data_IF_309194007681
#
_entry.id   IF_309194007681
#
_cell.length_a   1.000
_cell.length_b   1.000
_cell.length_c   1.000
_cell.angle_alpha   90.00
_cell.angle_beta   90.00
_cell.angle_gamma   90.00
#
_symmetry.space_group_name_H-M   'P 1'
#
loop_
_entity.id
_entity.type
_entity.pdbx_description
1 polymer ?
#
# COMPACT_ATOMS: atom_id res chain seq x y z
N UNK A 1 9.31 -28.47 58.85
CA UNK A 1 10.51 -28.09 58.28
C UNK A 1 10.43 -27.61 56.67
N UNK A 2 11.34 -26.93 56.16
CA UNK A 2 10.60 -26.16 55.94
C UNK A 2 10.15 -26.28 54.29
N UNK A 3 9.04 -25.93 53.30
CA UNK A 3 9.53 -26.50 52.01
C UNK A 3 10.17 -25.41 51.35
N UNK A 4 10.82 -25.51 50.50
CA UNK A 4 11.70 -24.37 49.57
C UNK A 4 10.89 -24.67 48.39
N UNK A 5 10.28 -23.17 47.84
CA UNK A 5 9.82 -23.10 46.64
C UNK A 5 10.34 -23.05 45.26
N UNK A 6 9.41 -23.76 44.40
CA UNK A 6 9.43 -24.07 42.86
C UNK A 6 10.11 -22.75 42.02
N UNK A 7 10.81 -22.97 41.41
CA UNK A 7 11.71 -21.83 39.97
C UNK A 7 10.27 -21.83 39.10
N UNK A 8 9.80 -20.85 38.54
CA UNK A 8 8.88 -20.26 37.64
C UNK A 8 9.27 -21.33 36.22
N UNK A 9 8.31 -21.59 35.19
CA UNK A 9 8.87 -21.99 33.91
C UNK A 9 9.48 -21.43 32.57
N UNK A 10 9.79 -21.44 31.84
CA UNK A 10 10.85 -20.89 31.43
C UNK A 10 9.74 -20.71 30.33
N UNK A 11 9.95 -19.08 29.32
CA UNK A 11 9.45 -18.53 28.05
C UNK A 11 9.80 -19.42 27.00
N UNK A 12 9.01 -19.26 26.03
CA UNK A 12 9.70 -19.95 24.49
C UNK A 12 10.65 -19.17 24.34
N UNK A 13 11.65 -19.85 23.85
CA UNK A 13 13.18 -18.77 22.37
C UNK A 13 12.08 -19.48 21.68
N UNK A 14 11.77 -17.98 21.17
CA UNK A 14 11.50 -17.44 19.64
C UNK A 14 13.31 -17.85 18.82
N UNK A 15 13.44 -18.60 17.88
CA UNK A 15 14.65 -18.38 17.30
C UNK A 15 14.11 -17.50 16.00
N UNK A 16 14.71 -16.57 16.21
CA UNK A 16 14.91 -15.66 14.81
C UNK A 16 16.64 -15.88 13.98
N UNK A 17 16.65 -16.23 12.91
CA UNK A 17 17.71 -16.73 11.95
C UNK A 17 18.47 -15.32 11.84
N UNK A 18 19.61 -15.68 12.53
CA UNK A 18 20.92 -15.10 12.88
C UNK A 18 21.09 -15.12 10.84
N UNK A 19 21.29 -14.03 10.47
CA UNK A 19 22.12 -13.48 9.63
C UNK A 19 22.14 -12.27 9.00
N UNK A 20 22.84 -11.72 9.52
CA UNK A 20 23.31 -9.93 8.92
C UNK A 20 22.58 -9.24 9.92
N UNK A 21 23.52 -9.08 11.43
CA UNK A 21 23.21 -8.21 12.14
C UNK A 21 24.63 -7.63 12.98
N UNK A 22 26.02 -7.04 12.32
CA UNK A 22 26.43 -6.64 11.98
C UNK A 22 27.32 -5.40 11.74
N UNK A 23 26.42 -4.40 11.12
CA UNK A 23 26.91 -3.13 10.41
C UNK A 23 26.55 -1.98 11.84
N UNK A 24 27.41 -1.76 12.32
CA UNK A 24 27.46 -0.75 13.19
C UNK A 24 27.55 0.62 12.45
N UNK A 25 26.65 1.27 12.05
CA UNK A 25 26.69 2.61 12.05
C UNK A 25 26.85 3.67 12.87
N UNK A 26 27.85 4.85 13.17
CA UNK A 26 28.19 5.69 14.07
C UNK A 26 26.66 6.93 14.01
N UNK A 27 26.81 7.47 15.22
CA UNK A 27 25.67 8.31 15.93
C UNK A 27 26.02 9.69 15.39
N UNK A 28 25.26 10.61 14.79
CA UNK A 28 25.30 12.21 14.99
C UNK A 28 25.70 12.69 16.42
N UNK A 29 26.27 13.76 15.91
CA UNK A 29 26.67 14.91 17.18
C UNK A 29 24.91 15.08 18.15
N UNK A 30 25.30 15.64 19.07
CA UNK A 30 24.19 16.06 19.99
C UNK A 30 24.00 17.39 19.60
N UNK A 31 23.06 17.84 19.66
CA UNK A 31 22.41 19.17 19.67
C UNK A 31 22.64 19.79 21.03
N UNK A 32 22.55 21.01 22.03
CA UNK A 32 22.59 21.97 23.16
C UNK A 32 21.84 22.63 23.33
N UNK A 33 20.89 22.73 24.15
CA UNK A 33 20.28 23.97 25.03
C UNK A 33 19.15 23.64 25.43
N UNK A 34 18.66 24.03 26.72
CA UNK A 34 17.97 24.00 27.48
C UNK A 34 16.30 24.59 27.32
N UNK A 35 15.11 24.27 27.61
CA UNK A 35 14.18 25.14 28.14
C UNK A 35 13.24 24.17 29.33
N UNK A 36 12.85 24.13 30.90
CA UNK A 36 12.75 23.58 31.68
C UNK A 36 10.75 23.20 31.47
N UNK A 37 10.36 22.14 31.92
CA UNK A 37 8.87 21.60 32.30
C UNK A 37 7.93 22.46 32.93
N UNK A 38 6.65 22.73 32.66
CA UNK A 38 5.29 23.16 33.60
C UNK A 38 4.98 22.22 34.13
N UNK A 39 4.53 21.94 35.24
CA UNK A 39 3.85 20.77 35.75
C UNK A 39 2.54 21.69 36.12
N UNK A 40 1.20 20.07 35.63
CA UNK A 40 0.47 20.10 36.77
C UNK A 40 0.59 18.65 37.37
N UNK A 41 -1.02 18.39 38.61
CA UNK A 41 -0.80 18.09 39.50
C UNK A 41 -2.17 16.85 38.96
N UNK A 42 -1.79 15.62 39.61
CA UNK A 42 -1.96 14.19 39.57
C UNK A 42 -3.58 14.08 39.93
N UNK A 43 -4.21 12.90 39.85
CA UNK A 43 -5.23 12.19 40.38
C UNK A 43 -5.05 11.06 40.14
N UNK A 44 -4.97 10.15 40.94
CA UNK A 44 -4.96 8.55 41.34
C UNK A 44 -6.06 7.88 42.51
N UNK A 45 -6.56 6.72 41.70
CA UNK A 45 -8.29 6.40 42.33
C UNK A 45 -8.46 5.25 43.37
N UNK A 46 -9.78 5.49 44.02
CA UNK A 46 -9.95 4.68 44.94
C UNK A 46 -11.62 4.57 44.67
N UNK A 47 -12.92 4.12 44.55
CA UNK A 47 -12.97 2.69 45.27
C UNK A 47 -14.14 1.76 44.87
N UNK A 48 -13.52 0.61 45.09
CA UNK A 48 -14.19 -1.03 45.77
C UNK A 48 -15.25 -0.91 45.47
N UNK A 49 -15.78 -2.27 45.32
CA UNK A 49 -17.42 -3.29 45.71
C UNK A 49 -18.15 -2.84 44.67
N UNK A 50 -19.22 -3.92 44.65
CA UNK A 50 -19.53 -5.48 44.48
C UNK A 50 -20.41 -6.04 44.47
N UNK A 51 -20.20 -7.33 43.75
CA UNK A 51 -20.81 -8.31 43.45
C UNK A 51 -21.80 -8.58 44.17
N UNK A 52 -23.04 -8.97 44.05
CA UNK A 52 -23.65 -10.86 44.07
C UNK A 52 -23.98 -11.35 42.68
N UNK A 53 -24.41 -12.81 42.49
CA UNK A 53 -24.90 -14.00 41.80
C UNK A 53 -26.83 -13.39 41.52
N UNK A 54 -27.41 -14.17 41.25
CA UNK A 54 -27.71 -15.43 40.54
C UNK A 54 -28.78 -16.16 39.66
N UNK A 55 -28.38 -17.26 39.45
CA UNK A 55 -29.40 -17.93 38.35
C UNK A 55 -29.36 -18.09 37.15
N UNK A 56 -29.77 -19.68 36.80
CA UNK A 56 -28.79 -20.28 35.32
C UNK A 56 -30.77 -20.69 35.19
N UNK A 57 -30.33 -20.57 33.52
CA UNK A 57 -31.51 -21.41 32.99
C UNK A 57 -30.65 -22.14 32.08
N UNK A 58 -30.96 -23.45 31.85
CA UNK A 58 -30.57 -24.86 30.54
C UNK A 58 -31.02 -24.30 29.63
N UNK A 59 -30.73 -24.88 28.08
CA UNK A 59 -31.11 -24.12 27.09
C UNK A 59 -32.26 -25.97 26.39
N UNK A 60 -33.30 -25.68 26.02
CA UNK A 60 -34.06 -26.42 25.27
C UNK A 60 -33.04 -27.10 23.72
N UNK A 61 -33.28 -28.22 23.24
CA UNK A 61 -32.96 -28.90 22.17
C UNK A 61 -32.84 -28.92 21.15
N UNK A 62 -31.52 -29.22 20.15
CA UNK A 62 -31.92 -29.22 18.70
C UNK A 62 -33.21 -30.18 18.13
N UNK A 63 -33.79 -29.52 16.94
CA UNK A 63 -34.41 -30.25 16.23
C UNK A 63 -33.85 -30.46 14.88
N UNK A 64 -33.27 -31.96 14.50
CA UNK A 64 -32.77 -32.11 13.14
C UNK A 64 -33.44 -32.45 11.93
N UNK A 65 -33.31 -31.73 11.05
CA UNK A 65 -33.85 -31.69 9.85
C UNK A 65 -32.69 -31.91 8.40
N UNK A 66 -33.08 -32.67 7.88
CA UNK A 66 -32.42 -33.71 6.72
C UNK A 66 -31.81 -32.63 5.31
N UNK A 67 -31.41 -32.69 4.50
CA UNK A 67 -30.16 -32.17 3.65
C UNK A 67 -31.14 -32.41 2.22
N UNK A 68 -31.79 -31.08 2.38
CA UNK A 68 -32.59 -30.67 0.46
C UNK A 68 -31.70 -29.88 -0.19
N UNK A 69 -31.73 -30.87 -1.47
CA UNK A 69 -31.22 -30.31 -2.50
C UNK A 69 -31.16 -28.43 -3.02
N UNK A 70 -30.07 -27.98 -3.49
CA UNK A 70 -30.12 -26.03 -3.52
C UNK A 70 -30.19 -26.03 -5.00
N UNK A 71 -30.92 -25.81 -5.48
CA UNK A 71 -30.16 -24.92 -6.81
C UNK A 71 -29.59 -23.96 -6.73
N UNK A 72 -29.10 -23.17 -7.76
CA UNK A 72 -27.95 -22.02 -7.66
C UNK A 72 -28.92 -20.95 -7.25
N UNK A 73 -28.47 -20.22 -6.37
CA UNK A 73 -29.11 -18.69 -5.86
C UNK A 73 -27.60 -18.04 -6.31
N UNK A 74 -27.22 -16.85 -6.74
CA UNK A 74 -26.43 -15.72 -6.97
C UNK A 74 -26.33 -15.71 -5.70
N UNK A 75 -25.01 -15.62 -5.15
CA UNK A 75 -24.56 -14.69 -3.86
C UNK A 75 -24.90 -13.11 -3.81
N UNK A 76 -26.25 -12.93 -3.28
CA UNK A 76 -26.16 -11.52 -2.92
C UNK A 76 -25.66 -11.48 -1.31
N UNK A 77 -24.69 -10.99 -1.59
CA UNK A 77 -23.61 -10.11 -0.90
C UNK A 77 -25.09 -9.92 0.65
N UNK A 78 -25.26 -10.01 1.97
CA UNK A 78 -25.73 -9.39 2.93
C UNK A 78 -25.77 -7.99 2.66
N UNK A 79 -27.11 -7.43 2.61
CA UNK A 79 -26.99 -5.96 2.77
C UNK A 79 -26.48 -5.48 4.08
N UNK A 80 -25.44 -3.97 4.05
CA UNK A 80 -24.66 -4.52 5.31
C UNK A 80 -23.29 -4.33 5.35
N UNK A 81 -22.43 -4.60 4.42
CA UNK A 81 -21.18 -4.73 4.39
C UNK A 81 -20.53 -3.17 3.77
N UNK A 82 -19.86 -2.62 4.31
CA UNK A 82 -19.63 -1.16 3.56
C UNK A 82 -18.04 -1.61 2.75
N UNK A 83 -18.06 -1.11 2.03
CA UNK A 83 -17.48 -0.77 1.02
C UNK A 83 -16.40 0.51 0.83
N UNK A 84 -15.30 0.14 1.32
CA UNK A 84 -14.19 1.55 0.85
C UNK A 84 -12.88 1.33 0.06
N UNK A 85 -13.40 2.67 -0.88
CA UNK A 85 -12.72 2.80 -1.61
C UNK A 85 -11.44 3.98 -2.04
N UNK A 86 -9.94 2.99 -1.90
CA UNK A 86 -8.81 4.35 -2.21
C UNK A 86 -8.88 4.19 -4.03
N UNK A 87 -8.82 5.78 -4.31
CA UNK A 87 -8.56 6.28 -5.58
C UNK A 87 -6.95 6.35 -5.94
N UNK A 88 -6.18 5.62 -6.14
CA UNK A 88 -5.01 6.13 -6.62
C UNK A 88 -4.31 6.71 -7.95
N UNK A 89 -3.53 7.72 -7.99
CA UNK A 89 -2.68 7.79 -9.41
C UNK A 89 -1.11 7.89 -9.24
N UNK A 90 -0.96 7.30 -9.66
CA UNK A 90 0.20 6.43 -9.87
C UNK A 90 1.36 7.66 -10.85
N UNK A 91 2.14 7.52 -10.74
CA UNK A 91 3.24 8.33 -11.33
C UNK A 91 2.99 10.35 -10.98
N UNK A 92 2.95 10.31 -9.98
CA UNK A 92 2.66 11.85 -9.28
C UNK A 92 4.35 12.45 -9.17
N UNK A 93 4.49 13.78 -9.57
CA UNK A 93 5.91 13.94 -10.10
C UNK A 93 6.77 13.43 -10.91
N UNK A 94 5.97 13.09 -12.23
CA UNK A 94 7.06 12.53 -13.30
C UNK A 94 7.28 13.44 -14.34
N UNK A 95 5.66 14.31 -14.56
CA UNK A 95 5.90 15.40 -15.16
C UNK A 95 4.52 16.27 -15.08
N UNK A 96 4.24 17.61 -15.43
CA UNK A 96 3.65 18.55 -15.07
C UNK A 96 2.08 18.46 -15.64
N UNK A 97 1.54 17.31 -16.69
CA UNK A 97 0.86 17.67 -17.19
C UNK A 97 -0.11 16.35 -16.19
N UNK A 98 1.13 15.30 -15.45
CA UNK A 98 0.40 14.07 -14.57
C UNK A 98 -0.01 15.02 -13.29
N UNK A 99 0.81 15.85 -13.05
CA UNK A 99 0.83 16.55 -11.98
C UNK A 99 -0.33 17.51 -11.69
N UNK A 100 -0.92 17.93 -12.91
CA UNK A 100 -2.07 18.59 -12.98
C UNK A 100 -3.23 17.65 -12.94
N UNK A 101 -2.71 16.73 -14.00
CA UNK A 101 -4.27 15.76 -13.61
C UNK A 101 -4.62 15.29 -12.11
N UNK A 102 -3.39 14.85 -11.75
CA UNK A 102 -3.52 14.06 -10.22
C UNK A 102 -4.16 15.69 -8.89
N UNK A 103 -4.20 16.96 -9.32
CA UNK A 103 -5.10 17.91 -8.51
C UNK A 103 -5.91 18.32 -8.94
N UNK A 104 -6.23 18.29 -10.01
CA UNK A 104 -7.42 18.14 -10.97
C UNK A 104 -8.68 16.96 -10.39
N UNK A 105 -8.19 15.70 -10.89
CA UNK A 105 -8.73 14.71 -10.19
C UNK A 105 -8.94 14.31 -8.46
N UNK A 106 -8.39 15.06 -7.96
CA UNK A 106 -8.87 14.85 -6.37
C UNK A 106 -9.35 16.03 -6.05
N UNK A 107 -9.61 17.13 -6.50
CA UNK A 107 -10.41 18.11 -5.87
C UNK A 107 -11.64 18.30 -6.87
N UNK A 108 -12.14 17.97 -7.87
CA UNK A 108 -12.59 17.66 -9.19
C UNK A 108 -13.47 16.07 -9.07
N UNK A 109 -12.86 15.44 -8.39
CA UNK A 109 -12.95 13.77 -9.03
C UNK A 109 -13.06 12.72 -7.76
N UNK A 110 -12.69 11.48 -7.90
CA UNK A 110 -13.15 10.36 -7.05
C UNK A 110 -11.55 10.29 -6.23
N UNK A 111 -10.81 11.08 -6.77
CA UNK A 111 -9.16 10.91 -6.21
C UNK A 111 -8.63 11.10 -4.99
N UNK A 112 -8.29 10.06 -4.14
CA UNK A 112 -8.05 10.30 -2.96
C UNK A 112 -6.41 10.50 -2.35
N UNK A 113 -5.82 9.55 -3.16
CA UNK A 113 -4.39 8.98 -2.69
C UNK A 113 -3.82 9.11 -4.12
N UNK A 114 -2.18 9.44 -4.43
CA UNK A 114 -1.26 9.97 -5.14
C UNK A 114 -0.04 9.44 -4.56
N UNK A 115 0.94 8.80 -5.83
CA UNK A 115 1.91 8.27 -5.46
C UNK A 115 3.44 8.85 -6.03
N UNK A 116 3.80 9.46 -5.53
CA UNK A 116 5.11 10.44 -5.76
C UNK A 116 6.07 10.06 -5.82
N UNK A 117 6.72 9.92 -7.09
CA UNK A 117 8.13 9.36 -7.66
C UNK A 117 8.92 10.68 -7.49
N UNK A 118 9.71 10.16 -6.29
CA UNK A 118 11.25 11.42 -5.94
C UNK A 118 12.08 11.81 -6.73
N UNK A 119 11.78 10.94 -8.11
CA UNK A 119 13.26 11.07 -8.70
C UNK A 119 12.66 11.73 -10.37
N UNK A 120 10.92 12.00 -10.64
CA UNK A 120 10.92 12.50 -11.48
C UNK A 120 11.09 13.92 -11.55
N UNK A 121 10.42 14.13 -12.98
CA UNK A 121 11.13 15.60 -13.93
C UNK A 121 10.07 16.84 -12.92
N UNK A 122 8.95 16.49 -12.57
CA UNK A 122 8.26 17.73 -12.07
C UNK A 122 8.13 17.50 -10.08
N UNK A 123 8.76 16.87 -9.85
CA UNK A 123 8.77 16.52 -8.60
C UNK A 123 8.84 17.72 -7.36
N UNK A 124 9.06 18.70 -7.34
CA UNK A 124 9.05 19.93 -6.91
C UNK A 124 7.95 20.57 -7.11
N UNK A 125 7.20 20.86 -8.23
CA UNK A 125 6.23 21.19 -8.43
C UNK A 125 4.96 20.73 -8.07
N UNK A 126 5.13 18.85 -7.72
CA UNK A 126 4.33 18.09 -7.03
C UNK A 126 4.11 18.25 -5.88
N UNK A 127 5.57 18.44 -5.12
CA UNK A 127 5.48 18.63 -3.44
C UNK A 127 4.65 19.99 -3.44
N UNK A 128 5.23 21.30 -4.06
CA UNK A 128 4.28 22.26 -3.41
C UNK A 128 2.64 22.21 -3.45
N UNK A 129 2.62 21.34 -4.94
CA UNK A 129 0.86 21.14 -5.23
C UNK A 129 0.34 19.88 -4.20
N UNK A 130 0.52 19.75 -3.72
CA UNK A 130 0.64 18.41 -2.56
C UNK A 130 0.76 19.05 -1.28
N UNK A 131 1.23 20.20 -0.84
CA UNK A 131 1.40 20.88 0.52
C UNK A 131 0.41 21.81 0.34
N UNK A 132 -0.10 22.44 -0.81
CA UNK A 132 -1.34 23.13 -0.91
C UNK A 132 -2.44 22.28 -0.89
N UNK A 133 -2.46 20.47 -0.69
CA UNK A 133 -3.35 20.32 -0.99
C UNK A 133 -3.52 18.81 -0.11
N UNK A 134 -3.61 19.55 1.64
CA UNK A 134 -3.47 18.61 2.71
C UNK A 134 -4.66 17.31 2.50
N UNK A 135 -5.78 17.68 1.92
CA UNK A 135 -6.39 16.44 1.79
C UNK A 135 -6.05 15.20 0.80
N UNK A 136 -4.94 15.32 -0.11
CA UNK A 136 -4.50 14.01 -0.91
C UNK A 136 -3.72 13.28 -0.12
N UNK A 137 -3.66 12.26 -0.12
CA UNK A 137 -2.82 10.89 0.44
C UNK A 137 -1.68 11.19 -0.43
N UNK A 138 -0.41 11.42 -0.25
CA UNK A 138 1.13 11.01 -1.04
C UNK A 138 1.44 10.53 0.12
N UNK A 139 1.71 8.67 -1.55
CA UNK A 139 2.77 7.90 -1.10
C UNK A 139 4.11 8.02 -1.68
N UNK A 140 4.92 7.24 -1.51
CA UNK A 140 6.30 7.28 -2.06
C UNK A 140 5.45 6.13 -3.04
N UNK A 141 6.43 6.48 -4.39
CA UNK A 141 6.28 5.49 -5.63
C UNK A 141 7.62 5.15 -5.91
N UNK A 142 8.08 3.86 -5.91
CA UNK A 142 9.61 3.59 -5.68
C UNK A 142 9.89 3.16 -7.50
N UNK A 143 10.80 4.10 -7.66
CA UNK A 143 11.03 3.84 -9.26
C UNK A 143 12.61 3.61 -8.99
N UNK A 144 12.18 1.91 -9.60
CA UNK A 144 13.86 1.01 -9.68
C UNK A 144 13.85 0.77 -11.14
N UNK A 145 13.22 1.47 -12.19
CA UNK A 145 13.18 1.21 -13.42
C UNK A 145 12.46 2.54 -14.46
N UNK A 146 12.89 2.74 -15.28
CA UNK A 146 12.64 4.10 -16.43
C UNK A 146 13.07 5.10 -15.42
N UNK A 147 13.58 6.34 -15.90
CA UNK A 147 14.17 7.45 -15.44
C UNK A 147 15.54 7.28 -14.79
N UNK A 148 16.00 8.35 -14.03
CA UNK A 148 16.98 8.21 -13.28
C UNK A 148 16.60 8.07 -11.69
N UNK A 149 17.60 7.49 -11.17
CA UNK A 149 17.85 7.09 -9.72
C UNK A 149 18.14 8.33 -8.83
N UNK A 150 17.69 8.67 -7.84
CA UNK A 150 18.57 8.85 -6.57
C UNK A 150 19.28 9.39 -6.32
N UNK A 151 20.24 8.62 -5.93
CA UNK A 151 21.50 7.83 -5.95
C UNK A 151 22.66 8.62 -6.98
N UNK A 152 23.79 8.87 -6.42
CA UNK A 152 25.11 8.68 -7.69
C UNK A 152 25.29 7.84 -8.58
N UNK A 153 25.25 7.72 -10.05
CA UNK A 153 26.20 6.88 -10.28
C UNK A 153 27.01 6.34 -9.58
N UNK A 154 27.95 6.76 -8.49
CA UNK A 154 29.21 6.51 -8.05
C UNK A 154 28.52 5.15 -6.78
N UNK A 155 27.77 5.30 -6.15
CA UNK A 155 27.18 4.53 -5.55
C UNK A 155 26.30 3.43 -5.80
N UNK A 156 25.91 3.36 -6.77
CA UNK A 156 25.15 2.06 -7.66
C UNK A 156 25.46 2.24 -8.98
N UNK A 157 26.96 1.66 -9.55
CA UNK A 157 27.28 1.26 -10.96
C UNK A 157 26.67 0.52 -11.73
N UNK A 158 26.12 -0.35 -10.75
CA UNK A 158 25.22 -1.67 -11.71
C UNK A 158 24.32 -2.00 -11.82
N UNK A 159 23.16 -0.60 -11.15
CA UNK A 159 21.80 -0.29 -11.15
C UNK A 159 21.31 0.76 -12.38
N UNK A 160 22.06 1.35 -12.58
CA UNK A 160 22.19 2.67 -13.76
C UNK A 160 23.38 3.05 -14.95
N UNK A 161 22.93 3.41 -15.98
CA UNK A 161 23.70 3.98 -16.93
C UNK A 161 24.85 4.90 -16.83
N UNK A 162 25.71 5.25 -17.29
CA UNK A 162 26.24 6.57 -16.58
C UNK A 162 25.87 7.90 -16.69
N UNK A 163 25.11 8.13 -17.22
CA UNK A 163 23.45 8.81 -17.05
C UNK A 163 22.94 8.63 -15.71
N UNK A 164 23.23 8.14 -14.99
CA UNK A 164 22.43 8.05 -13.64
C UNK A 164 20.65 7.22 -14.28
N UNK A 165 20.52 6.93 -15.50
CA UNK A 165 19.65 6.36 -15.69
C UNK A 165 19.47 5.14 -15.47
N UNK A 166 18.30 4.42 -14.93
CA UNK A 166 18.28 2.73 -15.11
C UNK A 166 17.63 1.87 -16.35
N UNK A 167 17.65 0.94 -16.42
CA UNK A 167 17.24 0.16 -17.80
C UNK A 167 15.79 0.38 -17.90
N UNK A 168 15.44 0.41 -19.06
CA UNK A 168 13.84 0.75 -19.40
C UNK A 168 13.38 -0.53 -19.88
N UNK A 169 14.18 -1.85 -19.38
CA UNK A 169 13.54 -3.19 -19.97
C UNK A 169 13.21 -3.75 -18.49
N UNK A 170 11.56 -3.84 -17.69
CA UNK A 170 11.28 -4.51 -16.79
C UNK A 170 11.52 -5.94 -16.81
N UNK A 171 11.47 -6.96 -17.65
CA UNK A 171 11.91 -7.89 -17.36
C UNK A 171 13.31 -8.44 -17.08
N UNK A 172 14.21 -7.76 -18.20
CA UNK A 172 15.89 -7.80 -18.03
C UNK A 172 15.92 -7.16 -16.55
N UNK A 173 15.46 -6.12 -15.99
CA UNK A 173 16.05 -5.19 -14.67
C UNK A 173 15.90 -6.33 -13.17
N UNK A 174 14.37 -6.71 -13.45
CA UNK A 174 13.88 -7.55 -12.36
C UNK A 174 14.57 -8.86 -12.52
N UNK A 175 14.96 -9.97 -13.69
CA UNK A 175 15.78 -11.01 -13.59
C UNK A 175 17.24 -10.78 -12.94
N UNK A 176 17.86 -9.52 -13.35
CA UNK A 176 19.13 -9.19 -12.47
C UNK A 176 18.99 -8.74 -11.15
N UNK A 177 18.23 -8.04 -10.54
CA UNK A 177 17.59 -7.41 -9.48
C UNK A 177 17.14 -8.80 -8.40
N UNK A 178 16.88 -10.20 -9.11
CA UNK A 178 16.29 -11.36 -8.30
C UNK A 178 17.50 -12.18 -8.55
N UNK A 179 18.77 -11.83 -9.40
CA UNK A 179 20.04 -13.56 -9.20
C UNK A 179 21.06 -12.41 -9.09
N UNK A 180 21.32 -10.99 -8.82
CA UNK A 180 22.59 -10.67 -8.42
C UNK A 180 22.92 -10.22 -6.60
N UNK A 181 23.33 -10.61 -5.91
CA UNK A 181 23.60 -9.86 -4.75
C UNK A 181 24.48 -8.71 -4.91
N UNK A 182 25.09 -8.70 -5.58
CA UNK A 182 25.51 -7.41 -5.65
C UNK A 182 24.93 -6.15 -5.90
N UNK A 183 24.01 -6.38 -6.53
CA UNK A 183 22.45 -5.23 -7.08
C UNK A 183 21.54 -5.22 -5.54
N UNK A 184 21.80 -5.99 -4.96
CA UNK A 184 20.88 -5.84 -3.90
C UNK A 184 20.95 -4.69 -2.54
N UNK A 185 22.28 -4.70 -2.91
CA UNK A 185 23.63 -3.78 -2.23
C UNK A 185 22.73 -2.43 -2.37
N UNK A 186 22.82 -2.50 -3.81
CA UNK A 186 22.94 -0.91 -4.49
C UNK A 186 21.29 -1.08 -4.41
N UNK A 187 20.55 -1.41 -4.49
CA UNK A 187 18.85 -1.34 -4.01
C UNK A 187 18.48 -0.98 -2.94
N UNK A 188 19.02 -1.18 -1.79
CA UNK A 188 18.77 -0.94 -0.45
C UNK A 188 19.93 0.38 -0.56
N UNK A 189 20.63 0.71 -0.78
CA UNK A 189 20.66 2.33 -1.05
C UNK A 189 20.08 3.36 -1.86
N UNK A 190 19.48 2.81 -2.96
CA UNK A 190 18.33 3.32 -3.69
C UNK A 190 17.65 3.51 -2.81
N UNK A 191 16.64 2.59 -2.82
CA UNK A 191 15.39 2.83 -1.97
C UNK A 191 15.28 3.70 -1.07
N UNK A 192 16.60 3.57 0.33
CA UNK A 192 17.08 4.57 1.39
C UNK A 192 16.95 6.08 0.44
N UNK A 193 17.72 6.09 -0.14
CA UNK A 193 17.93 7.45 -1.00
C UNK A 193 16.73 8.29 -1.59
N UNK A 194 15.69 7.71 -1.50
CA UNK A 194 13.84 7.75 -2.61
C UNK A 194 13.53 8.26 -1.07
N UNK A 195 13.45 7.17 -0.01
CA UNK A 195 13.04 7.33 1.51
C UNK A 195 13.36 8.44 2.13
N UNK A 196 14.85 8.63 2.20
CA UNK A 196 15.32 9.93 2.69
C UNK A 196 14.98 11.24 1.75
N UNK A 197 14.70 11.15 0.49
CA UNK A 197 14.13 12.30 0.01
C UNK A 197 12.67 12.81 0.02
N UNK A 198 12.17 11.58 0.27
CA UNK A 198 10.68 11.66 0.34
C UNK A 198 10.48 12.18 1.73
N UNK A 199 11.37 12.17 2.68
CA UNK A 199 10.94 12.51 4.22
C UNK A 199 11.63 13.60 3.68
N UNK A 200 12.33 14.33 3.12
CA UNK A 200 13.06 15.60 3.07
C UNK A 200 12.09 16.69 2.90
N UNK A 201 10.75 16.13 2.01
CA UNK A 201 9.79 17.06 0.91
C UNK A 201 8.67 17.70 2.79
N UNK A 202 8.59 16.47 3.50
CA UNK A 202 8.36 17.22 5.35
C UNK A 202 6.53 16.84 5.07
N UNK A 203 6.39 16.06 3.84
CA UNK A 203 5.10 15.17 3.48
C UNK A 203 4.69 14.24 4.44
N UNK A 204 3.52 13.78 4.83
CA UNK A 204 3.29 12.63 5.79
C UNK A 204 3.43 11.31 4.66
N UNK A 205 3.55 10.08 4.89
CA UNK A 205 4.08 8.80 4.02
C UNK A 205 3.41 8.22 4.05
N UNK A 206 2.11 8.55 3.05
CA UNK A 206 0.58 7.72 3.44
C UNK A 206 0.77 6.11 3.02
N UNK A 207 1.24 5.88 1.82
CA UNK A 207 1.57 4.82 1.15
C UNK A 207 2.98 4.44 1.02
N UNK A 208 3.14 2.96 0.34
CA UNK A 208 4.17 3.02 -0.27
C UNK A 208 3.94 2.05 -1.83
N UNK A 209 4.57 2.03 -2.67
CA UNK A 209 3.90 1.23 -3.95
C UNK A 209 5.12 1.33 -4.78
N UNK A 210 5.15 0.95 -6.07
CA UNK A 210 6.48 1.26 -6.85
C UNK A 210 5.54 1.12 -8.63
N UNK A 211 6.84 1.97 -8.99
CA UNK A 211 6.40 2.31 -11.09
C UNK A 211 6.53 0.28 -11.27
N UNK A 212 5.53 0.01 -11.94
CA UNK A 212 5.72 -0.95 -13.00
C UNK A 212 5.39 -2.09 -12.11
N UNK A 213 5.12 -1.81 -10.76
CA UNK A 213 4.65 -2.81 -9.56
C UNK A 213 6.12 -3.46 -9.11
N UNK A 214 7.27 -2.80 -9.26
CA UNK A 214 8.50 -3.15 -8.75
C UNK A 214 8.97 -3.43 -7.63
N UNK A 215 7.92 -2.80 -6.39
CA UNK A 215 7.80 -2.94 -5.23
C UNK A 215 7.43 -4.80 -4.56
N UNK A 216 6.52 -5.24 -5.43
CA UNK A 216 6.34 -6.66 -5.58
C UNK A 216 7.24 -7.53 -5.87
N UNK A 217 8.38 -7.41 -6.24
CA UNK A 217 9.36 -7.96 -6.81
C UNK A 217 10.11 -8.61 -5.43
N UNK A 218 10.26 -9.99 -5.22
CA UNK A 218 11.00 -10.71 -4.42
C UNK A 218 11.96 -9.93 -3.47
N UNK A 219 13.16 -9.57 -3.87
CA UNK A 219 14.32 -8.67 -4.07
C UNK A 219 14.17 -7.70 -3.13
N UNK A 220 12.93 -6.79 -3.66
CA UNK A 220 12.69 -5.38 -3.56
C UNK A 220 11.96 -5.32 -2.56
N UNK A 221 10.92 -6.59 -2.34
CA UNK A 221 10.09 -6.60 -1.09
C UNK A 221 10.57 -6.65 -0.11
N UNK A 222 11.81 -7.80 -0.31
CA UNK A 222 12.68 -8.49 1.22
C UNK A 222 13.05 -7.09 1.55
N UNK A 223 13.66 -6.09 0.92
CA UNK A 223 14.69 -4.88 1.67
C UNK A 223 13.26 -3.78 1.93
N UNK A 224 12.46 -3.71 1.58
CA UNK A 224 11.48 -3.07 2.32
C UNK A 224 10.76 -3.84 3.56
N UNK A 225 10.60 -4.75 3.32
CA UNK A 225 9.95 -5.55 4.79
C UNK A 225 11.03 -6.03 5.67
N UNK A 226 12.07 -5.50 5.36
CA UNK A 226 13.80 -5.65 6.76
C UNK A 226 13.50 -3.96 7.24
N UNK A 227 13.00 -3.12 6.41
CA UNK A 227 13.35 -1.70 7.04
C UNK A 227 11.97 -1.61 7.39
N UNK A 228 10.94 -1.63 7.39
CA UNK A 228 9.68 -1.08 7.37
C UNK A 228 9.77 -0.01 8.70
N UNK A 229 10.26 -0.51 9.45
CA UNK A 229 10.07 0.31 10.94
C UNK A 229 11.38 1.72 10.87
N UNK A 230 12.28 1.24 10.55
CA UNK A 230 13.12 2.51 9.84
C UNK A 230 12.54 3.46 9.02
N UNK A 231 11.83 3.35 8.03
CA UNK A 231 11.26 4.10 7.06
C UNK A 231 9.60 4.22 7.26
N UNK A 232 9.34 4.22 8.42
CA UNK A 232 8.00 3.87 8.85
C UNK A 232 6.73 3.86 8.02
N UNK A 233 7.13 2.74 7.23
CA UNK A 233 6.06 2.00 6.42
C UNK A 233 5.27 1.29 7.20
N UNK A 234 4.23 1.82 7.05
CA UNK A 234 2.57 1.62 7.52
C UNK A 234 1.36 1.10 6.53
N UNK A 235 1.79 1.42 5.40
CA UNK A 235 0.32 1.32 4.56
C UNK A 235 1.71 0.84 2.99
N UNK A 236 1.44 -0.32 2.47
CA UNK A 236 2.03 -0.76 1.28
C UNK A 236 0.73 -1.42 0.50
N UNK A 237 0.89 -0.99 -0.99
CA UNK A 237 0.21 -1.61 -1.79
C UNK A 237 0.12 -3.12 -2.12
N UNK A 238 -1.43 -4.04 -2.26
CA UNK A 238 -0.77 -5.52 -2.88
C UNK A 238 -1.27 -5.17 -3.96
N UNK A 239 -0.39 -5.51 -5.24
CA UNK A 239 -1.24 -5.75 -6.23
C UNK A 239 -1.83 -7.41 -6.11
N UNK A 240 -3.03 -7.32 -6.30
CA UNK A 240 -3.59 -8.47 -6.60
C UNK A 240 -5.25 -8.28 -7.16
N UNK A 241 -4.59 -8.13 -8.70
CA UNK A 241 -6.20 -7.82 -9.17
C UNK A 241 -7.04 -9.09 -9.91
N UNK A 242 -8.35 -9.37 -9.51
CA UNK A 242 -8.80 -10.40 -9.69
C UNK A 242 -9.49 -10.86 -11.34
N UNK A 243 -8.54 -11.78 -11.66
CA UNK A 243 -9.11 -12.26 -13.05
C UNK A 243 -10.85 -12.18 -13.34
N UNK A 244 -11.18 -13.02 -12.70
CA UNK A 244 -12.48 -13.78 -12.75
C UNK A 244 -13.19 -12.38 -12.57
N UNK A 245 -13.07 -11.49 -12.01
CA UNK A 245 -14.32 -10.31 -11.89
C UNK A 245 -13.89 -9.66 -12.77
N UNK A 246 -12.26 -9.14 -13.10
CA UNK A 246 -12.19 -8.44 -14.58
C UNK A 246 -12.76 -8.87 -15.82
N UNK A 247 -12.50 -10.24 -16.13
CA UNK A 247 -13.24 -11.02 -16.90
C UNK A 247 -14.73 -10.59 -17.30
N UNK A 248 -15.55 -9.59 -16.11
CA UNK A 248 -16.74 -9.81 -16.37
C UNK A 248 -16.76 -7.96 -16.83
N UNK A 249 -15.76 -7.22 -16.71
CA UNK A 249 -15.96 -5.67 -16.59
C UNK A 249 -15.30 -5.32 -17.84
N UNK A 250 -14.40 -5.63 -18.58
CA UNK A 250 -13.80 -5.60 -19.73
C UNK A 250 -13.29 -7.11 -20.56
N UNK A 251 -13.58 -6.37 -21.87
CA UNK A 251 -12.87 -7.11 -23.28
C UNK A 251 -11.71 -7.30 -23.33
N UNK A 252 -11.39 -8.49 -23.86
CA UNK A 252 -9.97 -8.37 -24.60
C UNK A 252 -8.69 -8.59 -23.69
N UNK A 253 -7.77 -8.38 -24.67
CA UNK A 253 -5.92 -8.56 -24.20
C UNK A 253 -5.34 -10.25 -22.58
N UNK A 254 -6.55 -10.99 -23.20
CA UNK A 254 -6.57 -12.02 -22.17
C UNK A 254 -5.02 -12.85 -22.32
N UNK A 255 -4.44 -12.58 -22.65
CA UNK A 255 -2.97 -13.54 -23.02
C UNK A 255 -2.20 -12.31 -21.70
N UNK A 256 -2.10 -11.10 -21.72
CA UNK A 256 -1.76 -9.98 -21.01
C UNK A 256 -2.04 -10.20 -19.40
N UNK A 257 -3.46 -10.53 -19.40
CA UNK A 257 -4.22 -10.57 -18.24
C UNK A 257 -4.24 -12.06 -17.53
N UNK A 258 -4.19 -13.11 -18.17
CA UNK A 258 -3.74 -14.29 -17.83
C UNK A 258 -1.97 -14.28 -17.20
N UNK A 259 -1.35 -13.71 -17.94
CA UNK A 259 0.06 -13.85 -17.52
C UNK A 259 0.39 -13.04 -16.12
N UNK A 260 -0.09 -11.67 -16.14
CA UNK A 260 -0.39 -10.66 -15.43
C UNK A 260 -1.10 -11.58 -13.74
N UNK A 261 -2.37 -12.02 -14.03
CA UNK A 261 -3.24 -12.08 -12.91
C UNK A 261 -1.93 -13.04 -12.46
N UNK A 262 -1.93 -14.32 -12.70
CA UNK A 262 -0.75 -15.33 -12.78
C UNK A 262 0.23 -15.23 -11.75
N UNK A 263 1.53 -14.17 -12.45
CA UNK A 263 2.42 -13.45 -11.86
C UNK A 263 2.28 -13.01 -10.31
N UNK A 264 1.16 -12.40 -10.62
CA UNK A 264 0.75 -10.62 -9.23
C UNK A 264 0.18 -11.76 -8.40
N UNK A 265 -0.88 -12.69 -8.65
CA UNK A 265 -1.49 -13.34 -7.43
C UNK A 265 -0.34 -13.99 -6.52
N UNK A 266 0.64 -14.55 -7.28
CA UNK A 266 2.01 -15.40 -6.58
C UNK A 266 2.75 -14.14 -5.53
N UNK A 267 3.01 -13.52 -6.32
CA UNK A 267 4.26 -12.38 -5.56
C UNK A 267 2.97 -11.76 -4.17
N UNK A 268 1.57 -11.61 -4.50
CA UNK A 268 0.58 -10.76 -3.66
C UNK A 268 0.86 -11.86 -1.96
N UNK A 269 0.68 -12.95 -2.71
CA UNK A 269 0.69 -14.24 -1.75
C UNK A 269 1.64 -14.20 -0.96
N UNK A 270 2.59 -13.95 -1.50
CA UNK A 270 3.90 -14.46 -0.78
C UNK A 270 4.77 -13.47 0.33
N UNK A 271 3.54 -11.98 -0.64
CA UNK A 271 3.64 -10.82 0.21
C UNK A 271 3.00 -10.34 1.43
N UNK A 272 1.76 -10.80 1.63
CA UNK A 272 0.57 -10.57 2.31
C UNK A 272 1.29 -11.83 3.53
N UNK A 273 1.91 -12.60 3.31
CA UNK A 273 2.58 -13.72 4.06
C UNK A 273 3.54 -13.21 4.76
N UNK A 274 4.47 -12.46 4.29
CA UNK A 274 5.80 -12.32 4.55
C UNK A 274 5.40 -10.88 5.64
N UNK A 275 4.12 -10.17 5.50
CA UNK A 275 3.61 -8.82 6.28
C UNK A 275 2.62 -9.54 7.40
N UNK A 276 2.34 -10.56 7.45
CA UNK A 276 1.97 -11.21 8.77
C UNK A 276 2.47 -10.55 10.19
N UNK A 277 1.99 -10.33 11.42
CA UNK A 277 2.31 -9.42 12.14
C UNK A 277 3.03 -8.53 12.37
N UNK A 278 3.32 -7.94 10.90
CA UNK A 278 4.50 -6.57 10.76
C UNK A 278 3.82 -5.53 11.18
N UNK A 279 2.04 -5.30 11.33
CA UNK A 279 1.45 -4.03 11.61
C UNK A 279 1.10 -3.13 10.52
N UNK A 280 1.75 -3.55 8.87
CA UNK A 280 1.77 -2.96 7.65
C UNK A 280 0.04 -3.10 7.30
N UNK A 281 -0.76 -2.23 7.27
CA UNK A 281 -1.83 -2.25 6.22
C UNK A 281 -1.90 -2.22 4.98
N UNK A 282 -3.09 -2.97 4.35
CA UNK A 282 -3.06 -3.05 2.62
C UNK A 282 -4.14 -3.21 2.93
N UNK A 283 -5.15 -3.01 1.48
CA UNK A 283 -6.22 -3.15 0.68
C UNK A 283 -6.49 -4.52 0.63
N UNK A 284 -7.38 -5.37 0.69
CA UNK A 284 -7.76 -6.64 0.38
C UNK A 284 -7.82 -6.89 -0.86
N UNK A 285 -8.40 -5.73 -1.85
CA UNK A 285 -8.35 -5.95 -3.29
C UNK A 285 -7.90 -4.42 -3.54
N UNK A 286 -6.77 -4.57 -5.01
CA UNK A 286 -6.41 -3.80 -5.77
C UNK A 286 -6.83 -4.07 -7.44
N UNK A 287 -7.40 -3.10 -8.14
CA UNK A 287 -8.03 -2.96 -9.09
C UNK A 287 -6.97 -2.08 -10.10
N UNK A 288 -6.71 -2.52 -11.68
CA UNK A 288 -5.97 -1.25 -12.60
C UNK A 288 -4.67 -2.08 -12.92
N UNK A 289 -4.44 -3.00 -12.61
CA UNK A 289 -3.32 -3.82 -12.98
C UNK A 289 -3.41 -4.70 -14.57
N UNK A 290 -4.60 -5.37 -14.48
CA UNK A 290 -5.66 -6.16 -15.73
C UNK A 290 -5.59 -5.26 -16.67
N UNK A 291 -6.26 -3.59 -16.18
CA UNK A 291 -6.57 -2.50 -17.49
C UNK A 291 -5.60 -1.33 -17.21
N UNK A 292 -4.27 -1.66 -17.60
CA UNK A 292 -2.93 -0.93 -17.51
C UNK A 292 -3.41 0.02 -18.66
N UNK A 293 -3.55 1.56 -18.50
CA UNK A 293 -3.85 2.58 -19.36
C UNK A 293 -4.94 2.68 -20.04
N UNK A 294 -5.60 1.92 -19.33
CA UNK A 294 -7.15 1.41 -19.79
C UNK A 294 -8.39 1.84 -18.56
N UNK A 295 -8.22 2.61 -17.68
CA UNK A 295 -9.30 3.21 -16.43
C UNK A 295 -10.11 3.99 -16.88
N UNK A 296 -11.02 3.63 -18.12
CA UNK A 296 -11.71 4.41 -18.24
C UNK A 296 -13.34 4.82 -17.70
N UNK A 297 -13.78 5.80 -17.94
CA UNK A 297 -15.17 6.08 -17.56
C UNK A 297 -16.24 4.32 -17.45
N UNK A 298 -16.19 3.88 -18.50
CA UNK A 298 -17.16 3.02 -18.69
C UNK A 298 -16.38 1.52 -17.95
N UNK A 299 -15.32 1.64 -17.85
CA UNK A 299 -14.65 0.41 -16.30
C UNK A 299 -14.97 0.79 -15.10
N UNK A 300 -14.53 1.73 -14.87
CA UNK A 300 -15.26 2.34 -13.18
C UNK A 300 -16.85 2.16 -13.45
N UNK A 301 -17.31 3.13 -13.83
CA UNK A 301 -19.04 2.50 -13.71
C UNK A 301 -19.23 0.83 -13.73
N UNK A 302 -18.46 0.48 -14.36
CA UNK A 302 -18.95 -1.09 -13.90
C UNK A 302 -17.98 -1.95 -12.77
N UNK A 303 -17.09 -1.16 -12.28
CA UNK A 303 -16.08 -1.64 -11.48
C UNK A 303 -16.88 -1.49 -9.43
N UNK A 304 -17.57 0.14 -9.73
CA UNK A 304 -17.75 0.44 -8.52
C UNK A 304 -19.05 -0.84 -7.90
N UNK A 305 -20.29 -1.08 -8.81
CA UNK A 305 -21.04 -2.16 -8.04
C UNK A 305 -20.44 -3.13 -7.66
N UNK A 306 -19.42 -4.05 -8.32
CA UNK A 306 -19.21 -5.01 -7.96
C UNK A 306 -17.48 -4.98 -6.95
N UNK A 307 -17.55 -4.02 -6.45
CA UNK A 307 -16.58 -3.94 -5.42
C UNK A 307 -16.98 -4.74 -4.36
N UNK A 308 -15.69 -5.39 -3.48
CA UNK A 308 -15.85 -6.78 -2.23
C UNK A 308 -16.28 -5.75 -1.44
N UNK A 309 -16.78 -6.16 0.11
CA UNK A 309 -17.02 -5.13 1.25
C UNK A 309 -15.95 -5.12 1.88
N UNK A 310 -15.42 -4.09 2.46
CA UNK A 310 -14.01 -3.74 2.72
C UNK A 310 -13.44 -3.19 1.99
N UNK A 311 -11.96 -3.03 2.06
CA UNK A 311 -11.00 -1.98 1.46
C UNK A 311 -10.52 -2.35 -0.04
N UNK A 312 -11.03 -1.84 -0.80
CA UNK A 312 -10.11 -1.52 -2.30
C UNK A 312 -9.59 -0.56 -2.63
N UNK A 313 -8.56 -0.95 -3.40
CA UNK A 313 -7.79 0.01 -3.87
C UNK A 313 -8.54 0.27 -6.02
N UNK A 314 -7.95 0.90 -6.23
CA UNK A 314 -8.50 1.32 -8.02
C UNK A 314 -7.36 2.20 -8.52
N UNK A 315 -6.41 1.73 -8.53
CA UNK A 315 -5.24 2.94 -9.15
C UNK A 315 -5.05 2.60 -10.97
N UNK A 316 -4.66 4.10 -11.12
CA UNK A 316 -4.77 4.26 -12.91
C UNK A 316 -3.57 5.46 -12.78
N UNK A 317 -3.04 6.17 -14.24
CA UNK A 317 -2.05 6.87 -14.54
C UNK A 317 -2.83 7.98 -14.96
N UNK A 318 -3.68 9.17 -14.25
CA UNK A 318 -4.41 10.06 -15.00
C UNK A 318 -2.68 10.97 -15.84
N UNK A 319 -3.25 11.62 -16.94
CA UNK A 319 -2.71 12.38 -17.36
C UNK A 319 -3.16 13.81 -18.38
N UNK A 320 -2.94 15.15 -18.40
CA UNK A 320 -3.90 15.75 -19.51
C UNK A 320 -3.28 15.55 -20.90
N UNK A 321 -2.32 15.06 -21.14
CA UNK A 321 -1.60 14.17 -22.61
C UNK A 321 -1.69 12.84 -22.85
N UNK A 322 -1.32 11.91 -21.94
CA UNK A 322 -0.82 10.28 -22.71
C UNK A 322 -1.79 9.36 -22.16
N UNK A 323 -2.65 9.98 -21.04
CA UNK A 323 -3.98 8.84 -20.65
C UNK A 323 -5.04 9.79 -20.58
N UNK A 324 -5.54 11.14 -20.97
CA UNK A 324 -6.81 11.96 -20.96
C UNK A 324 -7.71 11.28 -20.51
N UNK A 325 -8.31 9.99 -20.71
CA UNK A 325 -9.41 9.40 -20.40
C UNK A 325 -9.39 8.47 -19.33
N UNK A 326 -8.08 8.70 -18.39
CA UNK A 326 -8.23 7.65 -17.06
C UNK A 326 -8.50 9.24 -16.45
N UNK A 327 -7.32 10.44 -16.57
CA UNK A 327 -8.00 11.77 -15.97
C UNK A 327 -9.56 12.48 -16.04
N UNK A 328 -9.82 12.03 -17.31
CA UNK A 328 -11.87 12.14 -17.40
C UNK A 328 -12.82 11.02 -17.00
N UNK A 329 -12.03 10.11 -16.78
CA UNK A 329 -12.95 9.29 -15.67
C UNK A 329 -12.50 8.96 -14.48
N UNK A 330 -11.91 9.77 -13.52
CA UNK A 330 -11.68 10.55 -12.31
C UNK A 330 -12.52 11.35 -11.80
N UNK A 331 -12.43 12.35 -12.69
CA UNK A 331 -13.17 13.37 -12.76
C UNK A 331 -14.99 13.74 -13.69
N UNK A 332 -15.22 12.21 -13.56
CA UNK A 332 -16.83 11.85 -14.14
C UNK A 332 -18.13 12.45 -13.33
N UNK A 333 -18.82 13.10 -13.73
CA UNK A 333 -19.37 13.45 -12.51
C UNK A 333 -20.84 11.92 -12.47
N UNK A 334 -20.54 11.57 -13.22
CA UNK A 334 -21.50 10.01 -13.61
C UNK A 334 -20.94 9.03 -12.73
N UNK A 335 -19.38 8.92 -12.28
CA UNK A 335 -18.35 7.98 -11.58
C UNK A 335 -18.72 8.77 -10.31
N UNK A 336 -18.83 9.80 -9.76
CA UNK A 336 -19.14 10.38 -8.67
C UNK A 336 -20.45 9.60 -8.07
N UNK A 337 -21.87 9.96 -8.57
CA UNK A 337 -23.03 10.11 -8.69
C UNK A 337 -23.20 8.35 -8.09
N UNK A 338 -22.09 7.79 -9.14
CA UNK A 338 -22.44 6.25 -9.08
C UNK A 338 -21.59 5.69 -7.74
N UNK A 339 -20.72 6.66 -7.11
CA UNK A 339 -19.79 6.35 -6.06
C UNK A 339 -20.96 6.27 -4.80
N UNK A 340 -21.57 7.67 -4.86
CA UNK A 340 -22.11 8.02 -3.84
C UNK A 340 -23.48 7.46 -3.85
N UNK A 341 -24.38 6.82 -4.53
CA UNK A 341 -25.29 5.81 -5.05
C UNK A 341 -25.31 4.37 -4.13
N UNK A 342 -24.03 4.33 -4.57
CA UNK A 342 -23.82 3.03 -3.71
C UNK A 342 -22.97 3.12 -2.28
N UNK A 343 -23.16 4.15 -1.58
CA UNK A 343 -22.29 4.50 -0.65
C UNK A 343 -21.19 4.05 -0.60
N UNK A 344 -20.42 4.19 -1.63
CA UNK A 344 -18.67 3.60 -1.52
C UNK A 344 -18.40 4.67 -0.66
N UNK A 345 -17.13 4.55 0.48
CA UNK A 345 -16.72 5.54 1.18
C UNK A 345 -15.28 5.64 0.48
N UNK A 346 -15.31 7.06 0.58
CA UNK A 346 -13.81 7.13 -0.57
C UNK A 346 -12.89 7.17 1.09
N UNK A 347 -11.19 6.62 0.86
CA UNK A 347 -10.75 7.05 1.68
C UNK A 347 -8.93 7.00 1.43
N UNK A 348 -8.20 7.45 2.44
CA UNK A 348 -7.16 7.46 1.96
C UNK A 348 -6.73 6.32 2.50
N UNK A 349 -5.25 5.87 2.10
CA UNK A 349 -4.15 4.30 2.86
C UNK A 349 -3.86 5.22 4.21
N UNK A 350 -3.78 6.67 4.62
CA UNK A 350 -3.66 6.64 6.40
C UNK A 350 -4.92 6.68 7.15
N UNK A 351 -6.28 6.19 6.62
CA UNK A 351 -6.76 6.30 7.09
C UNK A 351 -7.44 4.20 7.05
N UNK A 352 -6.93 3.70 6.85
CA UNK A 352 -6.87 2.02 6.61
C UNK A 352 -6.89 1.73 8.44
#
# INVERSE_FOLDING_TARGET
MAFDPASPPGRPRTRVPRRVADLRFGAPPPASDHVPPVSHPGFSPKLRRSAPASHAARPPERETARPGQLPGGRRVSPAGSVRRLIVNADDFGRSPAINQAVIRAHREGILTTASLMVNGAAFDEAVELARQTPSLGVGLHLTLICGKATSSQLEIPDLVNPRGEFSNSPVIAGTRYFFSPALRLQLAREIGAQFAKFKHTGLVLDHVNGHLNMHLHPTVFEILASRCFEWNIRHLRITDDPLALNARLADGRWGYRLSHAFIFNRLARRARQTLLGSGIKFTHQVFGLLQNARVDERYVLKLLPELPPGDSELYSHPSLDEFPHEFTALISPRVKAKAADLGIQLLRYQDL
#
